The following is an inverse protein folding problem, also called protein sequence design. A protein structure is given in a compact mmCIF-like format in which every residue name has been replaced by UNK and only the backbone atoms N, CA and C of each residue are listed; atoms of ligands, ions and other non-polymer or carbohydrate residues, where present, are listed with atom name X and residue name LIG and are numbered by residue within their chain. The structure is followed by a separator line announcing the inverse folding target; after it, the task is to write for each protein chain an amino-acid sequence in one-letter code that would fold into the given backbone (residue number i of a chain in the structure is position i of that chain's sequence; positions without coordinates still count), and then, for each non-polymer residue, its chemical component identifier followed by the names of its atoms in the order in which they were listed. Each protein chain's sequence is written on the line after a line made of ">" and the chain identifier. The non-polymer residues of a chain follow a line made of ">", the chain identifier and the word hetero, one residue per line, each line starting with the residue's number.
data_IF_139381489676
#
_entry.id   IF_139381489676
#
_cell.length_a   1.000
_cell.length_b   1.000
_cell.length_c   1.000
_cell.angle_alpha   90.00
_cell.angle_beta   90.00
_cell.angle_gamma   90.00
#
_symmetry.space_group_name_H-M   'P 1'
#
loop_
_entity.id
_entity.type
_entity.pdbx_description
1 polymer ?
#
# COMPACT_ATOMS: atom_id res chain seq x y z
N UNK A 1 -51.27 -43.86 -19.10
CA UNK A 1 -50.91 -45.27 -18.94
C UNK A 1 -49.52 -45.83 -19.56
N UNK A 2 -48.79 -46.21 -18.95
CA UNK A 2 -47.39 -47.34 -18.84
C UNK A 2 -47.51 -48.26 -20.31
N UNK A 3 -46.21 -47.75 -20.99
CA UNK A 3 -44.99 -48.44 -20.70
C UNK A 3 -44.20 -48.30 -21.67
N UNK A 4 -42.97 -48.21 -22.19
CA UNK A 4 -41.78 -49.04 -22.01
C UNK A 4 -40.29 -48.37 -22.68
N UNK A 5 -39.15 -48.04 -22.00
CA UNK A 5 -38.14 -48.57 -22.03
C UNK A 5 -37.18 -48.69 -23.47
N UNK A 6 -36.03 -48.35 -23.43
CA UNK A 6 -35.33 -48.49 -25.11
C UNK A 6 -33.53 -48.13 -24.40
N UNK A 7 -33.04 -48.68 -23.48
CA UNK A 7 -31.71 -48.02 -23.27
C UNK A 7 -30.27 -48.16 -24.58
N UNK A 8 -29.46 -47.23 -24.43
CA UNK A 8 -28.49 -47.48 -25.49
C UNK A 8 -27.42 -45.93 -24.24
N UNK A 9 -26.64 -46.63 -23.47
CA UNK A 9 -25.52 -47.59 -23.62
C UNK A 9 -24.03 -46.27 -24.53
N UNK A 10 -23.42 -45.85 -24.07
CA UNK A 10 -21.74 -46.01 -24.05
C UNK A 10 -21.27 -44.76 -24.88
N UNK A 11 -20.09 -44.45 -24.08
CA UNK A 11 -19.09 -43.11 -25.14
C UNK A 11 -19.31 -41.71 -23.44
N UNK A 12 -18.49 -41.43 -22.66
CA UNK A 12 -17.75 -41.84 -22.60
C UNK A 12 -16.64 -40.86 -22.88
N UNK A 13 -16.08 -39.96 -22.46
CA UNK A 13 -15.52 -39.15 -22.10
C UNK A 13 -14.93 -37.64 -21.33
N UNK A 14 -13.90 -38.74 -20.54
CA UNK A 14 -13.36 -37.82 -19.32
C UNK A 14 -12.96 -36.35 -20.06
N UNK A 15 -13.15 -35.75 -19.69
CA UNK A 15 -12.50 -34.43 -19.74
C UNK A 15 -11.39 -34.25 -18.42
N UNK A 16 -10.63 -35.25 -18.72
CA UNK A 16 -9.26 -35.58 -17.63
C UNK A 16 -8.02 -34.15 -18.21
N UNK A 17 -7.67 -33.66 -17.28
CA UNK A 17 -6.95 -33.42 -17.53
C UNK A 17 -6.32 -31.66 -18.56
N UNK A 18 -6.24 -30.77 -18.26
CA UNK A 18 -4.48 -30.55 -17.94
C UNK A 18 -4.66 -28.48 -17.56
N UNK A 19 -4.19 -28.95 -15.96
CA UNK A 19 -3.55 -27.52 -16.01
C UNK A 19 -2.59 -27.27 -16.88
N UNK A 20 -2.61 -26.84 -17.64
CA UNK A 20 -1.40 -25.95 -18.33
C UNK A 20 -0.78 -24.67 -18.05
N UNK A 21 0.22 -25.18 -16.84
CA UNK A 21 1.45 -24.43 -16.49
C UNK A 21 2.12 -24.04 -17.72
N UNK A 22 1.59 -23.01 -17.96
CA UNK A 22 2.24 -22.06 -18.83
C UNK A 22 1.95 -20.72 -18.80
N UNK A 23 1.96 -20.20 -18.04
CA UNK A 23 1.71 -18.37 -17.57
C UNK A 23 3.32 -18.53 -18.00
N UNK A 24 4.54 -17.99 -19.01
CA UNK A 24 5.00 -17.21 -19.18
C UNK A 24 5.08 -15.98 -18.67
N UNK A 25 5.48 -16.27 -17.04
CA UNK A 25 5.08 -14.75 -16.56
C UNK A 25 6.59 -13.43 -17.36
N UNK A 26 5.80 -12.95 -18.08
CA UNK A 26 6.82 -11.65 -19.03
C UNK A 26 7.48 -10.94 -17.83
N UNK A 27 8.56 -9.94 -18.13
CA UNK A 27 9.12 -9.68 -17.02
C UNK A 27 8.11 -8.28 -16.47
N UNK A 28 7.53 -8.93 -15.18
CA UNK A 28 6.52 -7.59 -14.63
C UNK A 28 7.67 -6.29 -15.07
N UNK A 29 6.85 -5.69 -15.81
CA UNK A 29 8.05 -4.26 -16.19
C UNK A 29 7.94 -3.57 -14.76
N UNK A 30 8.60 -3.44 -14.33
CA UNK A 30 9.00 -2.42 -12.64
C UNK A 30 9.36 -1.52 -13.39
N UNK A 31 8.44 -0.31 -14.26
CA UNK A 31 8.22 0.90 -14.16
C UNK A 31 9.18 1.61 -13.32
N UNK A 32 10.34 1.83 -12.85
CA UNK A 32 11.20 2.62 -12.28
C UNK A 32 11.15 3.91 -13.28
N UNK A 33 11.00 5.08 -13.20
CA UNK A 33 10.55 6.31 -13.26
C UNK A 33 12.27 7.15 -12.62
N UNK A 34 13.12 6.76 -13.47
CA UNK A 34 14.62 7.22 -13.47
C UNK A 34 15.11 8.27 -12.64
N UNK A 35 16.68 7.35 -12.36
CA UNK A 35 17.60 7.84 -11.68
C UNK A 35 18.34 9.45 -11.06
N UNK A 36 19.31 9.01 -9.97
CA UNK A 36 20.02 9.73 -9.57
C UNK A 36 19.43 10.57 -7.73
N UNK A 37 19.58 9.53 -6.77
CA UNK A 37 20.75 10.15 -5.72
C UNK A 37 20.65 9.07 -4.43
N UNK A 38 21.92 8.71 -4.21
CA UNK A 38 22.22 8.14 -2.81
C UNK A 38 21.00 7.41 -2.15
N UNK A 39 21.28 6.17 -2.40
CA UNK A 39 20.55 5.33 -1.28
C UNK A 39 21.98 4.73 -0.11
N UNK A 40 21.73 5.76 1.21
CA UNK A 40 22.36 5.02 2.26
C UNK A 40 20.82 4.67 3.09
N UNK A 41 20.39 3.76 2.94
CA UNK A 41 19.03 3.19 3.97
C UNK A 41 19.51 2.36 4.67
N UNK A 42 19.64 2.70 5.67
CA UNK A 42 20.02 1.78 7.10
C UNK A 42 19.58 0.80 7.33
N UNK A 43 20.01 -0.60 7.59
CA UNK A 43 19.52 -1.64 7.82
C UNK A 43 19.02 -1.97 9.33
N UNK A 44 17.83 -0.89 9.59
CA UNK A 44 16.95 -0.95 11.01
C UNK A 44 16.11 -2.51 11.11
N UNK A 45 16.56 -3.37 12.14
CA UNK A 45 16.08 -4.52 12.47
C UNK A 45 14.22 -3.55 12.17
N UNK A 46 13.11 -4.12 11.45
CA UNK A 46 12.04 -4.60 12.10
C UNK A 46 11.35 -4.79 13.35
N UNK A 47 11.10 -3.57 14.14
CA UNK A 47 10.80 -3.34 15.54
C UNK A 47 9.67 -3.88 15.79
N UNK A 48 9.47 -5.48 16.59
CA UNK A 48 8.26 -5.94 17.09
C UNK A 48 7.03 -4.61 18.14
N UNK A 49 6.25 -5.05 17.61
CA UNK A 49 5.12 -4.00 18.52
C UNK A 49 4.74 -2.37 18.18
N UNK A 50 5.26 -2.07 17.26
CA UNK A 50 4.96 -0.56 16.48
C UNK A 50 3.83 -0.80 15.04
N UNK A 51 3.16 -0.37 14.47
CA UNK A 51 2.87 -0.30 13.41
C UNK A 51 3.07 0.83 12.70
N UNK A 52 3.22 0.63 11.38
CA UNK A 52 3.40 1.37 10.50
C UNK A 52 2.63 1.99 10.12
N UNK A 53 2.90 2.98 8.94
CA UNK A 53 1.85 3.78 8.17
C UNK A 53 1.92 4.41 6.75
N UNK A 54 1.78 4.39 6.11
CA UNK A 54 1.96 4.63 4.28
C UNK A 54 0.84 6.20 4.69
N UNK A 55 1.67 7.35 4.92
CA UNK A 55 1.14 8.83 4.54
C UNK A 55 1.55 9.29 3.53
N UNK A 56 0.42 10.16 2.70
CA UNK A 56 0.52 10.56 1.52
C UNK A 56 -0.09 11.72 1.90
N UNK A 57 0.27 13.31 1.35
CA UNK A 57 -0.04 14.14 1.25
C UNK A 57 0.14 14.97 -0.10
N UNK A 58 -1.21 15.06 -0.64
CA UNK A 58 -1.60 15.92 -1.56
C UNK A 58 -2.15 17.25 -1.36
N UNK A 59 -0.85 18.06 -2.30
CA UNK A 59 -1.58 19.63 -2.16
C UNK A 59 -1.73 19.71 -3.84
N UNK A 60 -3.43 19.98 -3.74
CA UNK A 60 -3.83 20.36 -5.19
C UNK A 60 -3.22 21.62 -5.59
N UNK A 61 -3.40 21.74 -6.29
CA UNK A 61 -2.90 23.29 -6.95
C UNK A 61 -3.65 24.13 -7.10
N UNK A 62 -3.97 25.57 -6.14
CA UNK A 62 -5.52 26.01 -5.94
C UNK A 62 -6.25 26.49 -7.44
N UNK A 63 -6.90 26.60 -7.45
CA UNK A 63 -7.65 27.53 -8.48
C UNK A 63 -8.59 28.38 -8.18
N UNK A 64 -8.25 30.04 -8.81
CA UNK A 64 -7.34 30.20 -9.27
C UNK A 64 -5.90 30.08 -8.79
N UNK A 65 -4.94 30.22 -9.36
CA UNK A 65 -3.36 29.95 -9.23
C UNK A 65 -3.40 30.92 -8.09
N UNK A 66 -2.03 31.19 -7.31
CA UNK A 66 -1.80 31.47 -6.31
C UNK A 66 -0.80 33.24 -7.25
N UNK A 67 -1.37 34.07 -6.60
CA UNK A 67 -0.45 35.42 -6.55
C UNK A 67 1.03 35.49 -5.86
N UNK A 68 2.19 35.70 -6.38
CA UNK A 68 3.25 35.64 -6.33
C UNK A 68 3.40 35.69 -4.30
N UNK A 69 2.61 36.40 -3.81
CA UNK A 69 3.01 37.06 -2.12
C UNK A 69 2.19 35.54 -1.51
N UNK A 70 0.89 35.18 -2.04
CA UNK A 70 0.80 34.13 -1.74
C UNK A 70 1.54 32.71 -1.75
N UNK A 71 2.45 32.53 -2.86
CA UNK A 71 2.94 31.34 -3.13
C UNK A 71 4.53 31.36 -2.12
N UNK A 72 4.58 32.71 -1.52
CA UNK A 72 5.60 33.27 -0.81
C UNK A 72 5.30 32.56 0.19
N UNK A 73 4.39 33.24 0.68
CA UNK A 73 3.46 32.77 2.15
C UNK A 73 3.37 31.42 2.19
N UNK A 74 2.94 30.79 1.07
CA UNK A 74 3.02 28.91 1.26
C UNK A 74 4.30 28.50 1.38
N UNK A 75 4.92 29.23 0.96
CA UNK A 75 6.51 28.29 0.92
C UNK A 75 7.25 28.69 2.16
N UNK A 76 7.09 30.02 2.69
CA UNK A 76 7.47 30.58 4.36
C UNK A 76 7.06 29.73 5.61
N UNK A 77 5.39 29.70 5.80
CA UNK A 77 4.67 29.26 6.26
C UNK A 77 4.43 27.82 6.66
N UNK A 78 4.36 27.03 5.29
CA UNK A 78 3.40 25.64 5.23
C UNK A 78 4.84 25.09 4.88
N UNK A 79 5.14 25.06 3.33
CA UNK A 79 5.93 24.04 2.90
C UNK A 79 7.23 23.38 3.55
N UNK A 80 8.26 24.85 3.67
CA UNK A 80 9.50 24.57 4.48
C UNK A 80 9.33 24.19 6.07
N UNK A 81 8.44 25.33 7.01
CA UNK A 81 8.48 23.97 8.21
C UNK A 81 7.85 22.86 7.89
N UNK A 82 7.08 22.16 7.35
CA UNK A 82 6.26 21.30 7.66
C UNK A 82 7.15 20.04 7.00
N UNK A 83 8.21 20.56 6.08
CA UNK A 83 9.14 19.21 5.56
C UNK A 83 10.08 19.45 6.61
N UNK A 84 10.71 20.49 7.32
CA UNK A 84 11.62 20.56 8.58
C UNK A 84 10.50 19.57 9.84
N UNK A 85 9.75 20.02 9.53
CA UNK A 85 8.92 18.85 10.81
C UNK A 85 9.15 17.63 10.44
N UNK A 86 8.79 17.48 9.26
CA UNK A 86 9.29 15.54 8.91
C UNK A 86 10.24 15.20 9.22
N UNK A 87 11.85 15.64 9.00
CA UNK A 87 13.12 15.54 9.35
C UNK A 87 13.06 15.32 10.82
N UNK A 88 12.74 16.28 11.32
CA UNK A 88 12.67 16.65 12.71
C UNK A 88 11.97 15.16 13.60
N UNK A 89 11.25 14.82 12.81
CA UNK A 89 10.97 13.45 13.57
C UNK A 89 11.76 12.30 13.35
N UNK A 90 12.52 12.12 11.97
CA UNK A 90 13.53 11.45 11.64
C UNK A 90 14.32 11.61 12.71
N UNK A 91 15.12 12.80 13.11
CA UNK A 91 16.17 12.74 13.61
C UNK A 91 16.15 12.59 15.18
N UNK A 92 14.87 12.30 15.61
CA UNK A 92 14.45 12.13 16.88
C UNK A 92 14.36 10.97 17.02
N UNK A 93 14.60 10.04 16.21
CA UNK A 93 14.22 8.15 15.81
C UNK A 93 13.50 7.51 15.96
N UNK A 94 12.21 8.49 15.59
CA UNK A 94 11.09 8.39 14.57
C UNK A 94 11.49 7.66 13.23
N UNK A 95 11.25 6.04 12.78
CA UNK A 95 11.62 5.46 12.11
C UNK A 95 10.49 6.39 10.57
N UNK A 96 11.07 6.93 9.85
CA UNK A 96 10.67 8.39 8.29
C UNK A 96 11.26 7.34 7.31
N UNK A 97 10.34 7.21 6.34
CA UNK A 97 10.87 6.71 4.68
C UNK A 97 9.94 7.16 3.87
N UNK A 98 10.49 8.03 2.91
CA UNK A 98 9.78 8.71 1.88
C UNK A 98 10.23 9.98 1.26
N UNK A 99 9.42 10.36 0.37
CA UNK A 99 10.07 11.88 -0.26
C UNK A 99 9.09 12.61 -1.08
N UNK A 100 9.49 13.69 -1.31
CA UNK A 100 8.55 14.50 -2.07
C UNK A 100 8.21 13.74 -3.56
N UNK A 101 6.94 14.03 -4.03
CA UNK A 101 6.78 13.71 -5.16
C UNK A 101 6.81 14.35 -6.61
N UNK A 102 7.58 13.25 -7.66
CA UNK A 102 8.02 14.27 -8.82
C UNK A 102 7.31 14.64 -9.83
N UNK A 103 5.76 14.08 -10.10
CA UNK A 103 4.91 14.51 -10.90
C UNK A 103 3.41 15.11 -10.58
N UNK A 104 3.46 15.18 -9.04
CA UNK A 104 2.12 15.72 -8.45
C UNK A 104 2.95 16.66 -7.15
N UNK A 105 2.45 17.75 -6.56
CA UNK A 105 2.70 18.56 -5.36
C UNK A 105 2.21 17.92 -4.24
N UNK A 106 3.15 17.57 -3.25
CA UNK A 106 2.73 16.41 -2.20
C UNK A 106 4.13 15.77 -1.61
N UNK A 107 3.85 15.35 -0.79
CA UNK A 107 5.11 13.87 -0.24
C UNK A 107 4.30 12.97 0.21
N UNK A 108 4.93 11.79 0.16
CA UNK A 108 4.15 10.47 0.42
C UNK A 108 5.70 9.65 1.33
N UNK A 109 5.41 9.26 2.71
CA UNK A 109 6.14 8.72 3.22
C UNK A 109 5.81 7.92 4.40
N UNK A 110 6.53 6.96 4.32
CA UNK A 110 5.99 5.22 5.79
C UNK A 110 6.68 6.00 7.06
N UNK A 111 5.79 6.39 7.96
CA UNK A 111 6.31 6.49 9.10
C UNK A 111 5.50 5.55 10.44
N UNK A 112 6.64 5.02 11.79
CA UNK A 112 6.23 4.65 12.21
C UNK A 112 5.67 5.16 13.65
N UNK A 113 4.29 4.04 14.11
CA UNK A 113 3.83 5.22 15.70
C UNK A 113 3.31 3.51 16.18
N UNK A 114 3.61 3.79 17.35
CA UNK A 114 2.74 2.74 18.54
C UNK A 114 1.28 2.94 18.32
N UNK A 115 0.81 3.90 18.28
CA UNK A 115 -0.98 3.44 17.62
C UNK A 115 -1.20 5.07 16.75
N UNK A 116 -2.48 4.87 16.83
CA UNK A 116 -3.05 5.89 16.23
C UNK A 116 -3.23 7.32 16.29
N UNK A 117 -3.36 7.20 17.56
CA UNK A 117 -3.17 8.46 18.35
C UNK A 117 -1.93 9.68 18.38
N UNK A 118 -0.48 8.57 18.16
CA UNK A 118 0.22 8.93 18.53
C UNK A 118 0.82 9.47 17.08
N UNK A 119 0.39 8.83 16.18
CA UNK A 119 0.24 9.04 14.51
C UNK A 119 -0.36 10.75 14.44
N UNK A 120 -1.54 10.79 14.40
CA UNK A 120 -2.73 12.15 14.72
C UNK A 120 -1.64 12.94 15.55
N UNK A 121 -1.30 12.73 16.29
CA UNK A 121 0.01 13.87 16.66
C UNK A 121 1.00 14.76 16.35
N UNK A 122 1.80 13.03 15.36
CA UNK A 122 2.97 13.58 14.80
C UNK A 122 2.69 14.40 13.30
N UNK A 123 0.82 13.93 12.63
CA UNK A 123 0.39 14.72 11.41
C UNK A 123 -0.24 16.09 11.79
N UNK A 124 -1.17 16.16 13.06
CA UNK A 124 -1.48 17.22 13.45
C UNK A 124 -0.46 18.66 13.54
N UNK A 125 0.80 18.43 14.02
CA UNK A 125 1.59 19.36 14.54
C UNK A 125 2.51 19.80 13.32
N UNK A 126 2.15 19.25 12.31
CA UNK A 126 2.78 19.28 10.69
C UNK A 126 2.03 20.20 10.20
N UNK A 127 2.90 21.65 10.07
CA UNK A 127 1.92 22.97 8.70
C UNK A 127 1.30 22.94 7.54
N UNK A 128 1.89 21.50 6.97
CA UNK A 128 1.22 21.10 5.73
C UNK A 128 -0.13 20.29 5.55
N UNK A 129 -0.16 19.69 7.47
CA UNK A 129 -1.03 18.92 7.21
C UNK A 129 -2.55 19.47 6.96
N UNK A 130 -2.44 21.31 7.28
CA UNK A 130 -3.89 22.26 6.87
C UNK A 130 -4.29 22.25 5.66
N UNK A 131 -3.45 22.40 5.01
CA UNK A 131 -3.21 22.62 3.66
C UNK A 131 -3.24 21.04 2.42
N UNK A 132 -2.92 20.29 3.07
CA UNK A 132 -2.82 18.88 2.21
C UNK A 132 -4.39 17.93 2.09
N UNK A 133 -4.70 17.23 1.06
CA UNK A 133 -5.86 15.70 1.16
C UNK A 133 -4.20 14.98 1.96
N UNK A 134 -4.17 14.71 3.21
CA UNK A 134 -3.75 13.93 3.58
C UNK A 134 -4.78 12.30 3.92
N UNK A 135 -3.93 11.09 3.10
CA UNK A 135 -4.05 10.08 3.37
C UNK A 135 -3.40 8.90 3.86
N UNK A 136 -4.26 8.23 5.02
CA UNK A 136 -3.32 7.25 5.78
C UNK A 136 -3.79 6.10 5.63
N UNK A 137 -2.75 4.80 5.28
CA UNK A 137 -3.09 3.76 5.23
C UNK A 137 -1.85 2.89 6.16
N UNK A 138 -3.01 2.69 7.13
CA UNK A 138 -2.69 1.27 8.09
C UNK A 138 -1.46 0.03 7.12
N UNK A 139 -0.05 -0.11 7.45
CA UNK A 139 0.55 -0.91 6.61
C UNK A 139 0.97 -2.43 7.49
N UNK A 140 0.54 -3.28 7.25
CA UNK A 140 0.62 -4.78 8.28
C UNK A 140 1.87 -5.56 7.15
N UNK A 141 2.32 -5.93 8.46
CA UNK A 141 3.36 -7.12 7.94
C UNK A 141 3.10 -7.96 6.93
N UNK A 142 4.42 -8.42 6.03
CA UNK A 142 4.41 -9.48 4.91
C UNK A 142 3.78 -10.78 5.45
N UNK A 143 4.44 -10.92 6.74
CA UNK A 143 4.61 -12.14 7.98
C UNK A 143 2.82 -12.45 7.67
N UNK A 144 2.45 -11.67 8.34
CA UNK A 144 0.92 -11.13 9.57
C UNK A 144 -0.06 -11.64 8.05
N UNK A 145 0.11 -10.53 6.87
CA UNK A 145 -0.35 -10.98 5.35
C UNK A 145 -0.16 -12.52 4.92
N UNK A 146 0.75 -13.09 4.83
CA UNK A 146 0.82 -14.55 4.28
C UNK A 146 0.39 -15.28 5.27
N UNK A 147 0.19 -15.04 7.02
CA UNK A 147 -0.64 -15.74 7.77
C UNK A 147 -1.81 -16.19 7.54
N UNK A 148 -2.42 -14.87 7.27
CA UNK A 148 -3.58 -14.60 6.63
C UNK A 148 -4.15 -15.49 5.48
N UNK A 149 -3.58 -15.48 4.29
CA UNK A 149 -3.56 -15.81 3.20
C UNK A 149 -3.63 -17.56 3.29
N UNK A 150 -2.50 -18.19 4.03
CA UNK A 150 -2.64 -19.31 4.29
C UNK A 150 -3.37 -19.97 5.00
N UNK A 151 -3.81 -19.11 5.86
CA UNK A 151 -5.33 -19.59 6.98
C UNK A 151 -6.76 -19.59 6.20
N UNK A 152 -6.74 -18.67 5.09
CA UNK A 152 -7.81 -18.24 4.39
C UNK A 152 -7.52 -19.61 2.97
N UNK A 153 -6.79 -19.99 2.86
CA UNK A 153 -6.92 -21.12 1.80
C UNK A 153 -7.10 -22.68 2.28
N UNK A 154 -6.72 -22.50 3.53
CA UNK A 154 -7.08 -24.00 3.98
C UNK A 154 -8.35 -24.23 4.16
N UNK A 155 -8.91 -22.52 4.92
CA UNK A 155 -10.64 -23.13 4.85
C UNK A 155 -11.02 -23.00 3.45
N UNK A 156 -10.61 -22.81 2.65
CA UNK A 156 -10.80 -22.51 1.50
C UNK A 156 -11.39 -24.12 0.45
N UNK A 157 -9.99 -24.81 1.13
CA UNK A 157 -9.79 -26.34 0.67
C UNK A 157 -10.64 -26.99 1.52
N UNK A 158 -10.71 -26.91 2.53
CA UNK A 158 -11.67 -27.76 3.55
C UNK A 158 -13.34 -27.80 2.95
N UNK A 159 -13.74 -26.85 2.98
CA UNK A 159 -15.47 -26.29 2.37
C UNK A 159 -15.23 -26.97 0.82
N UNK A 160 -14.11 -26.62 0.07
CA UNK A 160 -14.32 -27.52 -0.80
C UNK A 160 -14.49 -29.05 -1.15
N UNK A 161 -13.59 -29.81 -0.13
CA UNK A 161 -13.90 -31.13 0.21
C UNK A 161 -15.46 -31.48 0.42
N UNK A 162 -15.67 -31.01 1.48
CA UNK A 162 -17.44 -30.88 2.04
C UNK A 162 -18.03 -30.47 1.39
N UNK A 163 -18.04 -29.98 0.00
CA UNK A 163 -18.95 -29.83 -1.23
C UNK A 163 -18.87 -30.89 -2.02
N UNK A 164 -17.99 -31.64 -1.94
CA UNK A 164 -17.81 -32.80 -3.25
C UNK A 164 -18.25 -34.16 -2.42
N UNK A 165 -18.98 -34.01 -1.20
CA UNK A 165 -19.46 -35.41 -0.66
C UNK A 165 -21.04 -35.14 -0.38
#
# INVERSE_FOLDING_TARGET
>A
MKNVIGLLLIGGMLLAMSCNSDRKAGPRRITLQSDSMMMIADSMPFYIGKNLYLVIMDYPAPKPALTLGQEIGFLEERAIPGYQHIDSLRRRGIPVFGGVMALKQGCAFIIQANDNLELQKFLKDNPLTETAQVTVIPLVSFGESLFRHQEKLQKLKESQTKQRE
#
